data_IF_613195898252
#
_entry.id   IF_613195898252
#
_cell.length_a   1.000
_cell.length_b   1.000
_cell.length_c   1.000
_cell.angle_alpha   90.00
_cell.angle_beta   90.00
_cell.angle_gamma   90.00
#
_symmetry.space_group_name_H-M   'P 1'
#
loop_
_entity.id
_entity.type
_entity.pdbx_description
1 polymer ?
#
# COMPACT_ATOMS: atom_id res chain seq x y z
N UNK A 1 14.00 44.22 -37.22
CA UNK A 1 15.37 43.54 -36.97
C UNK A 1 15.13 41.63 -37.38
N UNK A 2 15.06 41.05 -38.36
CA UNK A 2 14.04 40.20 -38.88
C UNK A 2 15.32 38.86 -38.47
N UNK A 3 14.54 37.67 -38.32
CA UNK A 3 15.12 36.34 -37.49
C UNK A 3 16.11 35.35 -38.96
N UNK A 4 16.80 35.82 -39.15
CA UNK A 4 17.94 35.14 -40.28
C UNK A 4 19.38 34.73 -40.08
N UNK A 5 19.58 34.46 -38.76
CA UNK A 5 21.08 34.54 -38.03
C UNK A 5 21.13 33.04 -37.35
N UNK A 6 20.41 32.22 -37.56
CA UNK A 6 20.46 31.10 -36.67
C UNK A 6 20.52 29.71 -37.43
N UNK A 7 20.26 29.90 -38.77
CA UNK A 7 19.98 28.89 -39.75
C UNK A 7 21.61 28.45 -40.58
N UNK A 8 22.81 29.44 -40.10
CA UNK A 8 23.92 29.27 -40.55
C UNK A 8 24.95 28.61 -39.58
N UNK A 9 24.87 27.89 -38.48
CA UNK A 9 25.45 27.29 -37.62
C UNK A 9 25.45 26.11 -37.32
N UNK A 10 24.46 25.41 -38.21
CA UNK A 10 24.24 24.02 -37.74
C UNK A 10 25.22 22.97 -38.96
N UNK A 11 25.54 23.58 -40.17
CA UNK A 11 26.17 22.89 -41.28
C UNK A 11 27.08 22.92 -41.70
N UNK A 12 28.17 22.57 -40.26
CA UNK A 12 29.46 21.65 -40.43
C UNK A 12 29.45 20.76 -39.04
N UNK A 13 29.30 19.91 -39.06
CA UNK A 13 30.19 18.93 -38.61
C UNK A 13 30.03 17.41 -39.70
N UNK A 14 31.06 17.03 -40.15
CA UNK A 14 31.57 15.94 -41.11
C UNK A 14 31.04 14.87 -40.69
N UNK A 15 30.81 13.67 -41.44
CA UNK A 15 30.01 12.35 -41.85
C UNK A 15 31.11 11.47 -41.43
N UNK A 16 32.18 11.58 -40.57
CA UNK A 16 33.52 10.30 -40.49
C UNK A 16 33.84 9.76 -39.53
N UNK A 17 32.40 8.76 -38.69
CA UNK A 17 32.60 8.02 -37.57
C UNK A 17 31.91 7.28 -37.87
N UNK A 18 31.05 6.89 -38.40
CA UNK A 18 29.92 5.88 -39.01
C UNK A 18 30.79 4.98 -40.34
N UNK A 19 32.02 4.22 -39.61
CA UNK A 19 32.35 3.21 -40.47
C UNK A 19 33.18 2.12 -39.34
N UNK A 20 32.68 1.84 -38.25
CA UNK A 20 33.13 1.07 -37.53
C UNK A 20 32.46 0.00 -36.50
N UNK A 21 31.19 -0.07 -37.03
CA UNK A 21 29.92 -0.88 -36.81
C UNK A 21 28.99 -1.93 -37.15
N UNK A 22 29.43 -2.17 -38.78
CA UNK A 22 29.09 -3.29 -39.34
C UNK A 22 29.81 -4.37 -40.03
N UNK A 23 29.83 -5.05 -38.72
CA UNK A 23 29.88 -7.15 -39.43
C UNK A 23 29.23 -7.74 -38.34
N UNK A 24 28.75 -8.57 -38.06
CA UNK A 24 29.20 -10.47 -37.41
C UNK A 24 28.27 -9.93 -36.10
N UNK A 25 27.44 -10.85 -35.38
CA UNK A 25 26.83 -11.67 -36.05
C UNK A 25 25.05 -12.19 -35.39
N UNK A 26 24.42 -12.14 -36.53
CA UNK A 26 23.13 -12.41 -37.25
C UNK A 26 22.53 -13.09 -35.64
N UNK A 27 20.94 -12.56 -35.43
CA UNK A 27 20.03 -13.04 -34.66
C UNK A 27 18.60 -13.88 -35.57
N UNK A 28 18.58 -15.19 -35.82
CA UNK A 28 17.59 -15.46 -36.46
C UNK A 28 15.99 -15.67 -36.32
N UNK A 29 15.50 -15.20 -36.86
CA UNK A 29 13.68 -15.13 -37.31
C UNK A 29 12.74 -15.68 -36.04
N UNK A 30 11.98 -14.95 -35.94
CA UNK A 30 10.81 -14.10 -36.95
C UNK A 30 9.53 -13.40 -35.70
N UNK A 31 9.41 -12.10 -36.66
CA UNK A 31 7.56 -12.14 -36.75
C UNK A 31 7.46 -11.10 -37.69
N UNK A 32 6.38 -10.73 -38.54
CA UNK A 32 6.06 -10.04 -39.17
C UNK A 32 5.58 -8.83 -38.93
N UNK A 33 5.78 -7.65 -39.49
CA UNK A 33 5.38 -5.75 -40.09
C UNK A 33 3.87 -5.61 -39.41
N UNK A 34 3.95 -4.45 -38.70
CA UNK A 34 4.25 -3.04 -39.97
C UNK A 34 3.24 -2.03 -38.90
N UNK A 35 3.79 -0.78 -38.55
CA UNK A 35 3.58 0.39 -38.62
C UNK A 35 3.62 1.68 -37.79
N UNK A 36 4.88 2.03 -38.24
CA UNK A 36 5.30 3.51 -37.89
C UNK A 36 4.34 4.77 -37.75
N UNK A 37 3.93 5.09 -36.91
CA UNK A 37 4.06 6.64 -36.78
C UNK A 37 2.66 6.72 -35.73
N UNK A 38 3.86 7.47 -34.48
CA UNK A 38 3.39 8.68 -33.48
C UNK A 38 3.97 8.96 -32.23
N UNK A 39 4.62 10.13 -32.24
CA UNK A 39 5.26 10.28 -30.97
C UNK A 39 6.67 10.10 -30.30
N UNK A 40 7.55 10.30 -30.90
CA UNK A 40 8.90 10.78 -29.79
C UNK A 40 8.45 11.83 -29.21
N UNK A 41 8.88 11.96 -27.60
CA UNK A 41 8.79 13.09 -26.81
C UNK A 41 8.97 12.48 -25.60
N UNK A 42 10.26 13.27 -25.24
CA UNK A 42 10.96 12.57 -23.58
C UNK A 42 12.03 11.86 -23.38
N UNK A 43 13.26 12.26 -24.24
CA UNK A 43 14.43 11.58 -24.05
C UNK A 43 14.80 12.21 -22.27
N UNK A 44 15.61 11.15 -21.98
CA UNK A 44 16.55 11.10 -20.48
C UNK A 44 15.43 11.36 -19.08
N UNK A 45 15.37 10.24 -18.88
CA UNK A 45 15.93 9.38 -16.98
C UNK A 45 15.33 8.12 -16.73
N UNK A 46 16.19 7.33 -17.55
CA UNK A 46 16.53 6.00 -17.55
C UNK A 46 17.73 5.29 -17.31
N UNK A 47 18.66 5.67 -15.85
CA UNK A 47 19.94 5.13 -15.16
C UNK A 47 19.56 4.48 -13.85
N UNK A 48 18.93 3.19 -14.68
CA UNK A 48 19.31 2.38 -12.74
C UNK A 48 18.66 2.98 -12.22
N UNK A 49 17.16 1.84 -12.11
CA UNK A 49 16.32 1.46 -10.62
C UNK A 49 16.56 0.13 -11.71
N UNK A 50 17.03 -0.72 -11.38
CA UNK A 50 16.94 -2.09 -11.60
C UNK A 50 18.13 -2.52 -10.22
N UNK A 51 17.34 -2.78 -9.17
CA UNK A 51 17.94 -4.14 -8.08
C UNK A 51 16.80 -3.79 -6.97
N UNK A 52 15.85 -3.84 -7.25
CA UNK A 52 14.85 -3.84 -6.50
C UNK A 52 13.41 -4.16 -6.59
N UNK A 53 13.49 -5.05 -7.43
CA UNK A 53 11.96 -6.33 -7.70
C UNK A 53 12.30 -7.10 -7.51
N UNK A 54 12.27 -7.07 -6.31
CA UNK A 54 11.70 -8.46 -4.82
C UNK A 54 10.37 -7.84 -4.89
N UNK A 55 9.06 -7.97 -5.15
CA UNK A 55 7.91 -7.73 -5.24
C UNK A 55 7.36 -6.92 -3.67
N UNK A 56 7.20 -5.72 -4.05
CA UNK A 56 6.26 -5.13 -2.94
C UNK A 56 5.03 -4.61 -3.91
N UNK A 57 4.06 -4.73 -4.43
CA UNK A 57 2.88 -4.69 -5.39
C UNK A 57 2.70 -2.84 -4.72
N UNK A 58 2.87 -2.12 -5.48
CA UNK A 58 2.46 -0.62 -5.67
C UNK A 58 1.28 -0.28 -4.87
N UNK A 59 1.29 -0.20 -3.26
CA UNK A 59 -0.35 -0.05 -2.31
C UNK A 59 0.04 0.60 -1.00
N UNK A 60 0.98 1.79 -1.37
CA UNK A 60 1.41 2.60 -0.27
C UNK A 60 1.63 4.17 -0.79
N UNK A 61 0.35 4.77 -1.27
CA UNK A 61 0.23 6.09 -0.75
C UNK A 61 -0.91 6.36 -0.01
N UNK A 62 -0.84 6.89 1.26
CA UNK A 62 -1.62 7.52 2.08
C UNK A 62 -1.92 6.66 3.15
N UNK A 63 -0.78 6.08 4.28
CA UNK A 63 -1.42 5.90 5.46
C UNK A 63 -1.01 7.70 6.28
N UNK A 64 -1.49 8.27 6.00
CA UNK A 64 -1.32 9.76 6.50
C UNK A 64 -2.59 9.77 7.55
N UNK A 65 -2.27 9.86 8.78
CA UNK A 65 -3.63 10.09 10.02
C UNK A 65 -4.74 10.80 9.32
N UNK A 66 -6.23 10.32 9.63
CA UNK A 66 -7.13 11.26 9.25
C UNK A 66 -7.28 12.48 10.41
N UNK A 67 -6.70 13.77 9.94
CA UNK A 67 -7.10 14.95 10.00
C UNK A 67 -7.02 15.61 9.10
N UNK A 68 -8.19 16.50 8.73
CA UNK A 68 -8.52 17.19 7.17
C UNK A 68 -7.12 17.92 6.54
N UNK A 69 -6.60 17.59 5.43
CA UNK A 69 -6.19 18.83 4.37
C UNK A 69 -6.12 18.38 3.37
N UNK A 70 -6.89 18.83 2.15
CA UNK A 70 -6.76 18.52 0.47
C UNK A 70 -7.27 17.55 -0.29
N UNK A 71 -8.49 17.72 0.16
CA UNK A 71 -9.11 16.40 -1.20
C UNK A 71 -8.47 16.53 -2.71
N UNK A 72 -7.22 15.68 -2.93
CA UNK A 72 -7.30 14.98 -3.83
C UNK A 72 -7.34 13.97 -4.30
N UNK A 73 -8.60 13.86 -5.33
CA UNK A 73 -9.30 12.78 -5.39
C UNK A 73 -8.52 11.55 -6.11
N UNK A 74 -7.72 11.02 -5.04
CA UNK A 74 -6.51 9.72 -5.18
C UNK A 74 -7.89 8.38 -5.46
N UNK A 75 -7.88 8.20 -6.54
CA UNK A 75 -8.66 7.02 -6.47
C UNK A 75 -8.14 5.92 -6.61
N UNK A 76 -7.93 5.22 -4.87
CA UNK A 76 -7.17 4.28 -4.60
C UNK A 76 -8.14 3.07 -5.25
N UNK A 77 -7.52 2.51 -5.78
CA UNK A 77 -8.26 0.78 -6.42
C UNK A 77 -8.40 0.19 -5.25
N UNK A 78 -9.32 0.27 -4.94
CA UNK A 78 -10.05 -0.73 -4.00
C UNK A 78 -10.06 -2.22 -3.98
N UNK A 79 -8.72 -3.04 -3.62
CA UNK A 79 -8.97 -4.14 -4.27
C UNK A 79 -10.00 -5.10 -2.70
N UNK A 80 -10.96 -5.37 -3.95
CA UNK A 80 -11.88 -6.03 -3.35
C UNK A 80 -11.88 -7.72 -3.55
N UNK A 81 -11.79 -8.44 -1.84
CA UNK A 81 -11.07 -9.43 -2.18
C UNK A 81 -11.72 -10.15 -1.02
N UNK A 82 -11.78 -11.59 -0.77
CA UNK A 82 -12.38 -12.43 -0.08
C UNK A 82 -11.55 -12.45 1.46
N UNK A 83 -11.84 -12.22 2.76
CA UNK A 83 -11.47 -11.59 4.03
C UNK A 83 -12.25 -12.85 4.51
N UNK A 84 -11.07 -13.63 5.90
CA UNK A 84 -11.53 -14.29 6.52
C UNK A 84 -12.05 -13.54 8.15
N UNK A 85 -13.21 -13.53 8.36
CA UNK A 85 -13.72 -12.73 9.27
C UNK A 85 -14.24 -13.67 10.75
N UNK A 86 -13.62 -13.50 11.73
CA UNK A 86 -13.65 -14.19 12.83
C UNK A 86 -14.40 -13.99 13.82
N UNK A 87 -15.38 -14.75 14.43
CA UNK A 87 -16.69 -14.42 15.09
C UNK A 87 -17.01 -15.38 16.19
N UNK A 88 -17.77 -15.17 17.61
CA UNK A 88 -18.18 -15.93 18.08
C UNK A 88 -19.78 -16.28 17.90
N UNK A 89 -19.28 -18.07 18.04
CA UNK A 89 -20.73 -18.42 18.02
C UNK A 89 -21.70 -18.07 19.17
N UNK A 90 -22.91 -17.64 19.26
CA UNK A 90 -24.09 -16.58 19.68
C UNK A 90 -24.24 -17.29 21.31
N UNK A 91 -23.83 -17.28 22.32
CA UNK A 91 -23.92 -17.52 23.37
C UNK A 91 -23.06 -18.16 23.93
N UNK A 92 -21.78 -18.31 23.17
CA UNK A 92 -20.37 -18.92 23.34
C UNK A 92 -19.27 -18.51 23.18
N UNK A 93 -17.95 -19.20 23.93
CA UNK A 93 -16.49 -18.72 23.32
C UNK A 93 -15.95 -19.16 21.96
N UNK A 94 -16.67 -19.94 21.44
CA UNK A 94 -15.90 -20.63 20.26
C UNK A 94 -15.90 -19.78 19.49
N UNK A 95 -14.61 -19.62 18.43
CA UNK A 95 -14.28 -18.74 17.58
C UNK A 95 -14.80 -19.89 15.66
N UNK A 96 -15.57 -19.28 15.49
CA UNK A 96 -15.79 -19.54 14.12
C UNK A 96 -15.53 -18.49 12.82
N UNK A 97 -15.25 -19.00 11.60
CA UNK A 97 -14.84 -17.95 10.67
C UNK A 97 -16.00 -18.30 9.38
N UNK A 98 -16.06 -16.59 8.92
CA UNK A 98 -17.06 -16.90 7.65
C UNK A 98 -15.83 -15.77 6.48
N UNK A 99 -15.61 -16.01 5.29
CA UNK A 99 -15.04 -15.65 4.50
C UNK A 99 -15.54 -14.82 3.76
N UNK A 100 -15.94 -13.16 3.57
CA UNK A 100 -16.73 -12.28 3.27
C UNK A 100 -15.46 -11.35 2.26
N UNK A 101 -16.78 -11.35 0.95
CA UNK A 101 -16.43 -10.61 0.04
C UNK A 101 -16.31 -8.95 0.37
N UNK A 102 -15.32 -8.39 0.28
CA UNK A 102 -15.11 -6.96 1.16
C UNK A 102 -13.93 -5.97 0.25
N UNK A 103 -14.43 -4.44 0.48
CA UNK A 103 -13.17 -3.86 0.36
C UNK A 103 -11.92 -3.58 1.22
N UNK A 104 -10.63 -4.43 0.76
CA UNK A 104 -9.75 -4.56 2.07
C UNK A 104 -9.17 -2.93 2.86
N UNK A 105 -9.73 -2.51 4.01
CA UNK A 105 -9.32 -1.74 4.82
C UNK A 105 -9.73 -2.35 6.55
N UNK A 106 -8.94 -1.64 7.13
CA UNK A 106 -9.09 -1.92 8.52
C UNK A 106 -10.47 -1.73 9.48
N UNK A 107 -11.65 -0.86 8.58
CA UNK A 107 -12.26 -0.37 8.84
C UNK A 107 -13.64 -1.16 8.38
N UNK A 108 -13.57 -1.56 7.12
CA UNK A 108 -14.56 -2.86 6.20
C UNK A 108 -14.35 -3.92 7.34
N UNK A 109 -13.50 -4.23 7.40
CA UNK A 109 -12.91 -5.53 7.72
C UNK A 109 -13.82 -5.64 9.78
N UNK A 110 -13.28 -4.60 10.11
CA UNK A 110 -13.96 -4.33 11.64
C UNK A 110 -15.55 -4.49 11.55
N UNK A 111 -16.66 -3.12 10.57
CA UNK A 111 -17.38 -3.47 10.42
C UNK A 111 -18.05 -4.87 10.21
N UNK A 112 -17.23 -5.70 9.19
CA UNK A 112 -18.17 -7.15 8.71
C UNK A 112 -18.46 -8.06 10.62
N UNK A 113 -16.36 -7.47 11.19
CA UNK A 113 -16.24 -8.53 12.25
C UNK A 113 -17.65 -8.13 13.74
N UNK A 114 -17.97 -6.33 13.24
CA UNK A 114 -19.41 -6.19 14.47
C UNK A 114 -20.45 -6.86 13.94
N UNK A 115 -21.12 -7.16 12.61
CA UNK A 115 -21.83 -7.60 12.58
C UNK A 115 -22.11 -8.91 12.62
N UNK A 116 -21.11 -9.43 12.62
CA UNK A 116 -20.71 -11.17 12.96
C UNK A 116 -20.95 -11.78 14.62
N UNK A 117 -20.86 -10.27 15.31
CA UNK A 117 -20.26 -10.90 16.43
C UNK A 117 -21.92 -9.61 17.14
N UNK A 118 -22.64 -9.39 16.21
CA UNK A 118 -23.27 -8.49 17.06
C UNK A 118 -23.20 -7.30 18.04
N UNK A 119 -22.41 -6.36 17.88
CA UNK A 119 -21.31 -5.46 18.52
C UNK A 119 -22.71 -4.48 18.17
N UNK A 120 -22.97 -3.53 18.57
CA UNK A 120 -23.77 -2.55 18.94
C UNK A 120 -23.23 -1.70 17.94
N UNK A 121 -24.22 -0.40 17.07
CA UNK A 121 -23.71 0.52 16.43
C UNK A 121 -23.21 1.59 16.77
N UNK A 122 -23.27 1.81 17.86
CA UNK A 122 -22.71 2.77 19.27
C UNK A 122 -21.04 2.20 19.17
N UNK A 123 -20.57 1.25 18.95
CA UNK A 123 -18.82 0.64 18.89
C UNK A 123 -18.45 1.34 17.44
N UNK A 124 -17.49 1.93 17.67
CA UNK A 124 -16.73 2.50 16.05
C UNK A 124 -14.98 2.25 16.39
N UNK A 125 -14.84 2.17 14.74
CA UNK A 125 -12.94 2.59 14.86
C UNK A 125 -12.99 4.18 14.80
N UNK A 126 -12.74 4.43 15.87
CA UNK A 126 -12.02 6.05 15.76
C UNK A 126 -10.83 6.29 15.20
N UNK A 127 -10.28 5.53 15.16
CA UNK A 127 -8.52 5.38 13.96
C UNK A 127 -7.67 4.48 14.21
N UNK A 128 -7.27 4.35 13.33
CA UNK A 128 -6.52 3.10 13.05
C UNK A 128 -4.89 3.75 12.27
N UNK A 129 -3.70 3.15 12.82
CA UNK A 129 -2.33 3.33 12.38
C UNK A 129 -1.22 2.51 12.12
N UNK A 130 -0.72 2.19 11.18
CA UNK A 130 0.25 1.49 10.64
C UNK A 130 1.33 2.00 10.82
N UNK A 131 2.32 1.17 11.90
CA UNK A 131 3.76 1.86 12.03
C UNK A 131 4.35 0.69 11.39
N UNK A 132 5.75 1.03 11.51
CA UNK A 132 6.97 0.25 10.79
C UNK A 132 8.25 0.30 11.23
N UNK A 133 8.80 -0.43 11.65
CA UNK A 133 10.37 0.39 11.63
C UNK A 133 11.41 0.66 10.60
N UNK A 134 10.82 1.21 9.94
CA UNK A 134 11.28 1.85 8.90
C UNK A 134 11.83 3.53 9.41
N UNK A 135 12.68 4.22 8.83
CA UNK A 135 12.71 5.33 9.30
C UNK A 135 13.76 6.07 7.93
N UNK A 136 13.87 7.79 8.04
CA UNK A 136 14.36 8.11 7.15
C UNK A 136 15.86 8.64 7.76
N UNK A 137 16.66 8.46 7.13
CA UNK A 137 18.07 8.16 7.30
C UNK A 137 18.79 9.97 6.33
N UNK A 138 19.31 10.67 7.10
CA UNK A 138 19.59 11.60 6.46
C UNK A 138 21.13 11.09 5.73
N UNK A 139 20.36 11.79 4.69
CA UNK A 139 21.91 11.27 3.58
C UNK A 139 23.31 12.82 3.46
N UNK A 140 24.81 12.53 3.25
CA UNK A 140 25.67 13.41 3.11
C UNK A 140 25.05 15.01 2.22
N UNK A 141 24.09 14.66 1.25
CA UNK A 141 23.40 15.80 0.58
C UNK A 141 22.50 16.14 0.99
N UNK A 142 21.67 17.27 1.05
CA UNK A 142 20.56 17.89 1.38
C UNK A 142 19.17 17.10 0.86
N UNK A 143 19.16 15.70 0.84
CA UNK A 143 18.12 14.85 0.36
C UNK A 143 18.29 13.46 1.61
N UNK A 144 17.06 13.52 2.19
CA UNK A 144 16.44 12.36 2.97
C UNK A 144 16.14 11.21 2.13
N UNK A 145 16.73 9.71 2.54
CA UNK A 145 16.67 8.57 2.10
C UNK A 145 16.02 8.16 3.02
N UNK A 146 14.82 7.21 2.43
CA UNK A 146 13.61 6.45 3.47
C UNK A 146 14.63 4.51 3.39
N UNK A 147 14.85 4.32 4.49
CA UNK A 147 14.86 2.94 4.97
C UNK A 147 13.56 2.54 4.80
N UNK A 148 13.23 1.64 4.39
CA UNK A 148 11.47 0.56 4.37
C UNK A 148 11.77 -0.50 5.36
N UNK A 149 10.68 -0.58 5.97
CA UNK A 149 10.38 -1.36 7.21
C UNK A 149 10.10 -2.72 6.92
N UNK A 150 9.87 -3.68 7.70
CA UNK A 150 10.11 -4.89 7.57
C UNK A 150 9.18 -5.70 8.16
N UNK A 151 9.22 -4.48 9.62
CA UNK A 151 7.71 -4.75 10.63
C UNK A 151 7.19 -3.96 10.62
N UNK A 152 5.44 -4.42 10.86
CA UNK A 152 4.37 -3.71 10.59
C UNK A 152 3.73 -3.81 12.38
N UNK A 153 3.28 -3.17 12.76
CA UNK A 153 2.03 -2.95 14.01
C UNK A 153 0.98 -2.48 13.60
N UNK A 154 -0.31 -2.41 13.62
CA UNK A 154 -1.56 -1.91 13.40
C UNK A 154 -1.81 -1.63 15.08
N UNK A 155 -2.60 -0.09 14.97
CA UNK A 155 -2.68 -0.02 16.13
C UNK A 155 -3.64 0.81 15.85
N UNK A 156 -5.36 0.15 16.55
CA UNK A 156 -6.60 0.21 16.63
C UNK A 156 -7.03 1.22 17.31
N UNK A 157 -8.04 2.37 17.56
CA UNK A 157 -8.52 2.70 18.73
C UNK A 157 -9.73 2.20 18.18
N UNK A 158 -10.63 1.85 19.22
CA UNK A 158 -12.03 2.03 19.32
C UNK A 158 -13.12 2.37 20.50
N UNK A 159 -13.86 2.91 19.78
CA UNK A 159 -15.01 4.26 20.79
C UNK A 159 -15.13 2.92 22.18
N UNK A 160 -15.60 4.03 23.31
CA UNK A 160 -15.52 3.54 24.50
C UNK A 160 -16.49 2.94 24.98
N UNK A 161 -17.80 2.65 24.04
CA UNK A 161 -18.89 1.82 24.16
C UNK A 161 -18.46 0.20 23.85
N UNK A 162 -17.14 -0.20 23.23
CA UNK A 162 -16.67 -1.22 22.92
C UNK A 162 -16.30 -2.20 24.37
N UNK A 163 -15.87 -1.25 25.75
CA UNK A 163 -15.98 -1.41 26.88
C UNK A 163 -16.87 -2.84 27.23
N UNK A 164 -18.06 -1.88 26.78
CA UNK A 164 -19.49 -2.63 27.94
C UNK A 164 -20.00 -4.09 26.66
N UNK A 165 -19.01 -4.29 25.55
CA UNK A 165 -19.36 -5.70 25.09
C UNK A 165 -18.20 -6.61 25.82
N UNK A 166 -16.96 -6.50 26.20
CA UNK A 166 -15.96 -7.17 26.67
C UNK A 166 -16.79 -7.58 28.54
N UNK A 167 -17.53 -8.63 28.53
CA UNK A 167 -18.08 -9.66 29.45
C UNK A 167 -16.46 -10.59 30.28
N UNK A 168 -16.72 -10.95 31.26
CA UNK A 168 -15.90 -11.85 31.83
C UNK A 168 -15.72 -12.95 31.28
N UNK A 169 -16.83 -13.63 30.86
CA UNK A 169 -16.64 -14.77 30.01
C UNK A 169 -16.27 -14.33 28.77
N UNK A 170 -16.81 -13.38 27.91
CA UNK A 170 -16.39 -13.55 26.54
C UNK A 170 -14.97 -12.60 26.24
N UNK A 171 -14.86 -11.68 26.75
CA UNK A 171 -13.62 -10.71 26.76
C UNK A 171 -12.48 -11.36 25.70
N UNK A 172 -11.91 -12.33 26.38
CA UNK A 172 -10.52 -13.24 26.09
C UNK A 172 -10.91 -13.51 24.87
N UNK A 173 -11.90 -14.20 24.43
CA UNK A 173 -12.18 -15.13 23.03
C UNK A 173 -13.04 -13.61 22.07
N UNK A 174 -13.64 -12.80 22.48
CA UNK A 174 -13.74 -11.77 21.74
C UNK A 174 -12.27 -10.97 20.73
N UNK A 175 -11.94 -10.56 21.87
CA UNK A 175 -10.60 -9.87 21.39
C UNK A 175 -9.58 -10.54 20.75
N UNK A 176 -9.33 -11.90 20.97
CA UNK A 176 -8.83 -12.75 19.62
C UNK A 176 -9.39 -13.06 18.74
N UNK A 177 -11.00 -13.29 18.58
CA UNK A 177 -11.51 -13.15 17.23
C UNK A 177 -11.45 -11.74 16.05
N UNK A 178 -11.08 -10.48 16.82
CA UNK A 178 -10.63 -8.95 16.33
C UNK A 178 -9.59 -9.29 15.64
N UNK A 179 -8.61 -9.47 16.76
CA UNK A 179 -7.16 -9.80 16.48
C UNK A 179 -7.20 -10.42 14.95
N UNK A 180 -7.29 -12.05 15.41
CA UNK A 180 -7.60 -12.49 14.05
C UNK A 180 -7.68 -12.06 12.66
N UNK A 181 -9.15 -11.41 12.95
CA UNK A 181 -9.68 -10.69 11.82
C UNK A 181 -8.79 -10.06 11.14
N UNK A 182 -8.47 -8.71 11.71
CA UNK A 182 -7.32 -7.54 11.80
C UNK A 182 -6.02 -8.31 11.14
N UNK A 183 -5.30 -9.19 11.37
CA UNK A 183 -4.46 -10.14 10.98
C UNK A 183 -4.56 -10.55 9.27
N UNK A 184 -5.41 -10.24 8.84
CA UNK A 184 -5.87 -11.57 8.03
C UNK A 184 -4.92 -10.46 6.63
N UNK A 185 -4.53 -11.44 5.76
CA UNK A 185 -3.23 -11.56 4.84
C UNK A 185 -3.32 -10.89 3.60
N UNK A 186 -2.54 -9.37 3.76
CA UNK A 186 -1.79 -8.33 2.71
C UNK A 186 -0.47 -8.35 3.54
N UNK A 187 -0.81 -7.49 4.62
CA UNK A 187 0.38 -7.15 5.58
C UNK A 187 0.60 -7.75 6.22
N UNK A 188 2.16 -9.00 6.90
CA UNK A 188 1.97 -9.70 8.08
C UNK A 188 2.25 -8.39 9.26
N UNK A 189 1.29 -8.56 10.25
CA UNK A 189 1.66 -7.50 11.24
C UNK A 189 2.54 -8.19 12.49
N UNK A 190 3.54 -7.58 12.95
CA UNK A 190 4.37 -8.47 13.85
C UNK A 190 3.50 -8.26 15.34
N UNK A 191 2.40 -7.28 15.29
CA UNK A 191 1.77 -6.83 16.50
C UNK A 191 0.51 -5.94 15.89
N UNK A 192 -0.57 -6.35 16.69
CA UNK A 192 -2.05 -5.96 16.22
C UNK A 192 -2.26 -5.47 18.08
N UNK A 193 -2.37 -3.69 18.49
CA UNK A 193 -2.50 -3.31 19.81
C UNK A 193 -4.03 -2.89 19.57
N UNK A 194 -4.85 -2.84 19.88
CA UNK A 194 -6.43 -2.76 20.42
C UNK A 194 -6.34 -1.45 21.87
N UNK A 195 -6.96 -0.01 21.35
CA UNK A 195 -6.69 0.44 22.39
C UNK A 195 -8.16 0.85 22.56
N UNK A 196 -8.72 1.18 23.73
CA UNK A 196 -9.98 2.08 23.79
C UNK A 196 -9.92 3.07 25.57
N UNK A 197 -10.03 4.28 24.93
CA UNK A 197 -10.21 5.35 25.83
C UNK A 197 -8.72 5.26 26.48
N UNK A 198 -7.82 4.89 25.01
CA UNK A 198 -5.64 5.62 25.32
C UNK A 198 -5.19 4.68 26.10
N UNK A 199 -5.83 3.43 26.32
CA UNK A 199 -5.21 2.00 27.08
C UNK A 199 -5.73 0.79 26.11
N UNK A 200 -4.77 0.00 26.10
CA UNK A 200 -4.26 -1.11 25.41
C UNK A 200 -4.90 -1.89 25.88
N UNK A 201 -6.24 -2.69 25.52
CA UNK A 201 -6.70 -3.60 26.17
C UNK A 201 -6.78 -5.13 25.85
N UNK A 202 -5.82 -5.73 24.83
CA UNK A 202 -5.22 -6.87 24.07
C UNK A 202 -3.63 -7.23 24.61
N UNK A 203 -3.75 -8.32 24.47
CA UNK A 203 -2.09 -9.11 25.49
C UNK A 203 -0.80 -8.45 24.10
#
# INVERSE_FOLDING_TARGET
MTGKNLYNAINSIDDNFIQEADEAVTLKKNVVSFNWKRFTGIAACIALVLCASVIIPKFLPTLISSKEAHQEKTTNAILNDYVDIYYLENGTTEIKKESVKLDYTPQNIFQEWKKLNNIPDSVSMVDYKIDSNGYEQSGNSSTATYVVGDVFTLNVTLSNEFTDCLTKSNRTALLKSLEKTLSYQKIKYKSINIFVDGQKINN
#
